data_IF_117940133844
#
_entry.id   IF_117940133844
#
_cell.length_a   1.000
_cell.length_b   1.000
_cell.length_c   1.000
_cell.angle_alpha   90.00
_cell.angle_beta   90.00
_cell.angle_gamma   90.00
#
_symmetry.space_group_name_H-M   'P 1'
#
loop_
_entity.id
_entity.type
_entity.pdbx_description
1 polymer ?
#
# COMPACT_ATOMS: atom_id res chain seq x y z
N UNK A 1 -42.65 25.98 -1.40
CA UNK A 1 -41.01 25.68 -1.97
C UNK A 1 -41.08 24.32 -2.28
N UNK A 2 -41.30 23.68 -3.84
CA UNK A 2 -40.74 22.75 -4.26
C UNK A 2 -39.32 22.60 -4.76
N UNK A 3 -38.89 21.21 -3.76
CA UNK A 3 -37.91 21.01 -4.09
C UNK A 3 -37.88 19.99 -5.01
N UNK A 4 -37.16 20.67 -6.01
CA UNK A 4 -37.15 20.28 -7.46
C UNK A 4 -35.81 18.96 -7.00
N UNK A 5 -36.55 17.70 -7.65
CA UNK A 5 -35.44 16.69 -7.22
C UNK A 5 -34.71 17.04 -8.60
N UNK A 6 -33.55 17.21 -8.74
CA UNK A 6 -32.29 16.93 -9.50
C UNK A 6 -32.23 15.34 -9.81
N UNK A 7 -32.53 14.69 -11.30
CA UNK A 7 -32.53 13.81 -11.74
C UNK A 7 -31.26 13.10 -11.20
N UNK A 8 -30.86 11.47 -10.64
CA UNK A 8 -29.58 11.07 -10.13
C UNK A 8 -29.29 10.79 -11.22
N UNK A 9 -27.90 11.33 -11.23
CA UNK A 9 -26.78 11.51 -12.80
C UNK A 9 -26.81 10.07 -12.81
N UNK A 10 -26.97 9.64 -14.33
CA UNK A 10 -26.98 8.48 -14.93
C UNK A 10 -25.56 8.18 -14.95
N UNK A 11 -25.23 7.36 -14.29
CA UNK A 11 -23.89 6.96 -13.72
C UNK A 11 -23.33 5.91 -15.54
N UNK A 12 -22.99 6.49 -16.15
CA UNK A 12 -22.05 6.54 -17.58
C UNK A 12 -20.93 5.56 -17.04
N UNK A 13 -21.08 3.88 -16.45
CA UNK A 13 -20.25 3.07 -16.01
C UNK A 13 -19.51 2.65 -17.19
N UNK A 14 -18.23 3.77 -17.41
CA UNK A 14 -17.10 2.78 -18.66
C UNK A 14 -16.80 1.52 -18.08
N UNK A 15 -17.44 0.19 -18.90
CA UNK A 15 -16.56 -1.11 -18.34
C UNK A 15 -15.41 -1.02 -18.16
N UNK A 16 -14.89 -2.14 -17.07
CA UNK A 16 -13.43 -1.98 -17.20
C UNK A 16 -12.94 -3.07 -18.21
N UNK A 17 -11.85 -2.47 -18.64
CA UNK A 17 -11.14 -3.55 -19.27
C UNK A 17 -11.31 -4.80 -18.75
N UNK A 18 -11.10 -5.83 -19.82
CA UNK A 18 -11.11 -6.83 -19.95
C UNK A 18 -9.77 -7.63 -19.19
N UNK A 19 -8.81 -6.98 -19.41
CA UNK A 19 -7.63 -6.86 -18.60
C UNK A 19 -6.95 -6.04 -17.11
N UNK A 20 -8.25 -5.92 -16.77
CA UNK A 20 -8.23 -5.23 -15.88
C UNK A 20 -8.17 -6.30 -14.37
N UNK A 21 -7.33 -5.59 -13.16
CA UNK A 21 -7.17 -6.99 -12.21
C UNK A 21 -7.18 -5.90 -11.29
N UNK A 22 -8.05 -6.34 -10.08
CA UNK A 22 -8.31 -6.41 -8.94
C UNK A 22 -7.28 -6.41 -8.27
N UNK A 23 -7.22 -5.62 -7.07
CA UNK A 23 -6.55 -5.59 -6.06
C UNK A 23 -6.98 -5.29 -4.42
N UNK A 24 -6.50 -5.82 -3.69
CA UNK A 24 -7.12 -5.14 -2.06
C UNK A 24 -7.24 -4.07 -2.41
N UNK A 25 -5.93 -3.18 -2.98
CA UNK A 25 -6.18 -1.55 -2.14
C UNK A 25 -7.24 -0.88 -3.30
N UNK A 26 -7.27 -1.25 -4.72
CA UNK A 26 -8.47 -1.30 -5.48
C UNK A 26 -10.02 -1.57 -4.36
N UNK A 27 -10.01 -3.05 -4.14
CA UNK A 27 -11.39 -2.91 -3.73
C UNK A 27 -11.93 -2.00 -2.52
N UNK A 28 -10.52 -1.60 -1.96
CA UNK A 28 -10.87 -1.12 -0.68
C UNK A 28 -10.86 0.50 -0.97
N UNK A 29 -10.64 0.69 -1.94
CA UNK A 29 -10.69 2.28 -2.90
C UNK A 29 -12.15 2.51 -2.96
N UNK A 30 -12.74 1.42 -3.61
CA UNK A 30 -14.22 1.44 -3.95
C UNK A 30 -14.83 1.61 -3.01
N UNK A 31 -15.04 0.30 -2.19
CA UNK A 31 -15.87 0.38 -0.45
C UNK A 31 -15.61 1.59 0.38
N UNK A 32 -14.16 1.93 0.30
CA UNK A 32 -14.25 3.74 0.76
C UNK A 32 -15.10 4.76 0.32
N UNK A 33 -14.85 4.46 -1.27
CA UNK A 33 -15.45 5.91 -2.32
C UNK A 33 -15.54 5.50 -3.72
N UNK A 34 -16.75 4.62 -4.10
CA UNK A 34 -17.04 3.98 -5.16
C UNK A 34 -16.69 5.51 -6.89
N UNK A 35 -17.10 6.68 -6.38
CA UNK A 35 -16.62 7.76 -7.53
C UNK A 35 -15.08 8.12 -7.49
N UNK A 36 -14.45 7.82 -6.06
CA UNK A 36 -12.83 7.69 -5.92
C UNK A 36 -12.04 6.49 -6.68
N UNK A 37 -12.99 5.50 -6.62
CA UNK A 37 -12.23 4.28 -7.69
C UNK A 37 -12.65 4.66 -9.19
N UNK A 38 -13.55 5.22 -9.96
CA UNK A 38 -14.71 5.32 -10.93
C UNK A 38 -13.34 6.56 -11.55
N UNK A 39 -13.23 7.32 -10.95
CA UNK A 39 -12.25 8.38 -11.39
C UNK A 39 -10.69 7.90 -11.32
N UNK A 40 -10.41 7.12 -10.82
CA UNK A 40 -8.98 6.59 -10.48
C UNK A 40 -8.59 5.79 -11.37
N UNK A 41 -9.28 5.02 -11.55
CA UNK A 41 -9.17 2.96 -12.13
C UNK A 41 -10.03 3.14 -13.51
N UNK A 42 -10.81 3.59 -13.72
CA UNK A 42 -12.20 3.57 -14.91
C UNK A 42 -11.86 4.84 -16.18
N UNK A 43 -11.46 6.21 -15.43
CA UNK A 43 -11.40 7.69 -16.22
C UNK A 43 -9.88 7.64 -15.91
N UNK A 44 -8.91 7.06 -15.14
CA UNK A 44 -7.66 7.33 -15.24
C UNK A 44 -7.26 8.32 -15.23
N UNK A 45 -8.01 9.34 -14.43
CA UNK A 45 -7.95 11.03 -13.96
C UNK A 45 -6.98 10.78 -12.73
N UNK A 46 -5.75 11.79 -13.59
CA UNK A 46 -4.65 12.08 -12.62
C UNK A 46 -5.28 12.73 -11.44
N UNK A 47 -4.83 12.12 -10.31
CA UNK A 47 -5.32 13.24 -8.84
C UNK A 47 -4.54 14.27 -8.79
N UNK A 48 -5.26 15.62 -8.95
CA UNK A 48 -4.72 17.28 -8.98
C UNK A 48 -3.86 16.39 -7.14
N UNK A 49 -2.31 16.91 -7.67
CA UNK A 49 -2.04 16.77 -6.37
C UNK A 49 -1.96 18.12 -5.21
N UNK A 50 -2.58 17.94 -4.20
CA UNK A 50 -2.93 19.05 -3.47
C UNK A 50 -1.62 19.85 -3.16
N UNK A 51 -1.68 20.81 -3.18
CA UNK A 51 -0.32 21.36 -2.93
C UNK A 51 0.05 22.07 -1.74
N UNK A 52 -0.09 21.11 -0.97
CA UNK A 52 0.36 21.28 0.82
C UNK A 52 1.61 20.51 1.20
N UNK A 53 2.39 21.20 2.15
CA UNK A 53 3.55 20.46 2.57
C UNK A 53 5.02 20.51 1.19
N UNK A 54 5.97 20.99 1.77
CA UNK A 54 7.28 20.97 0.76
C UNK A 54 7.53 19.88 0.23
N UNK A 55 7.61 19.85 -0.96
CA UNK A 55 7.55 18.22 -2.07
C UNK A 55 8.48 17.67 -1.50
N UNK A 56 9.54 17.93 -1.50
CA UNK A 56 10.80 17.45 -0.90
C UNK A 56 10.61 16.54 0.47
N UNK A 57 10.19 17.31 1.73
CA UNK A 57 10.07 16.65 2.77
C UNK A 57 8.73 15.34 2.93
N UNK A 58 7.97 15.72 2.13
CA UNK A 58 6.73 14.65 1.77
C UNK A 58 7.57 13.49 0.76
N UNK A 59 8.27 13.74 -0.16
CA UNK A 59 9.43 12.79 -0.95
C UNK A 59 10.24 11.77 0.05
N UNK A 60 10.99 12.99 0.74
CA UNK A 60 11.91 12.64 2.04
C UNK A 60 11.51 11.23 3.18
N UNK A 61 10.27 11.60 3.45
CA UNK A 61 9.32 10.99 3.98
C UNK A 61 8.92 9.41 3.61
N UNK A 62 8.12 9.79 2.72
CA UNK A 62 8.26 8.21 1.75
C UNK A 62 9.35 7.53 1.24
N UNK A 63 10.38 8.49 1.30
CA UNK A 63 11.56 7.40 1.26
C UNK A 63 12.55 6.60 2.13
N UNK A 64 12.59 7.66 3.27
CA UNK A 64 12.17 7.19 4.98
C UNK A 64 11.87 5.69 4.89
N UNK A 65 10.38 5.97 4.58
CA UNK A 65 9.09 4.63 5.01
C UNK A 65 9.70 3.67 4.35
N UNK A 66 9.76 3.74 3.11
CA UNK A 66 10.08 2.53 1.77
C UNK A 66 11.80 1.65 2.39
N UNK A 67 12.46 2.97 2.64
CA UNK A 67 14.17 2.11 3.12
C UNK A 67 13.69 1.06 4.56
N UNK A 68 12.71 2.27 5.31
CA UNK A 68 12.85 1.18 6.60
C UNK A 68 11.57 -0.46 6.17
N UNK A 69 10.74 -0.27 5.60
CA UNK A 69 9.79 -1.43 5.18
C UNK A 69 11.05 -2.25 4.50
N UNK A 70 11.75 -1.96 3.41
CA UNK A 70 12.82 -3.09 2.79
C UNK A 70 13.87 -3.54 4.42
N UNK A 71 14.15 -3.22 5.16
CA UNK A 71 14.85 -3.65 5.85
C UNK A 71 13.81 -4.67 6.83
N UNK A 72 12.86 -4.38 7.28
CA UNK A 72 11.63 -4.97 7.79
C UNK A 72 12.06 -6.30 6.92
N UNK A 73 11.48 -6.59 5.71
CA UNK A 73 10.98 -7.29 5.19
C UNK A 73 12.54 -7.99 4.73
N UNK A 74 13.65 -7.74 4.65
CA UNK A 74 15.07 -8.75 4.07
C UNK A 74 15.22 -9.34 5.91
N UNK A 75 14.78 -8.61 6.84
CA UNK A 75 14.95 -9.23 7.88
C UNK A 75 14.01 -10.44 8.20
N UNK A 76 13.00 -10.42 7.59
CA UNK A 76 12.00 -11.41 7.93
C UNK A 76 11.58 -12.54 6.97
N UNK A 77 13.24 -12.54 6.02
CA UNK A 77 13.66 -13.16 5.32
C UNK A 77 14.70 -13.79 5.87
N UNK A 78 15.08 -13.50 6.91
CA UNK A 78 16.66 -14.42 7.40
C UNK A 78 17.42 -13.35 7.39
N UNK A 79 17.81 -12.49 6.86
CA UNK A 79 19.19 -11.35 6.41
C UNK A 79 19.52 -11.48 7.87
N UNK A 80 20.39 -11.34 8.37
CA UNK A 80 21.28 -10.80 9.67
C UNK A 80 21.52 -9.43 9.76
N UNK A 81 20.66 -9.21 11.24
CA UNK A 81 20.46 -7.65 11.59
C UNK A 81 21.24 -7.38 11.87
N UNK A 82 22.81 -7.47 12.36
CA UNK A 82 24.37 -7.22 11.71
C UNK A 82 24.43 -6.20 10.79
N UNK A 83 24.01 -7.09 9.34
CA UNK A 83 24.14 -6.22 8.23
C UNK A 83 23.36 -5.39 7.92
N UNK A 84 22.11 -5.64 8.25
CA UNK A 84 20.98 -4.60 8.26
C UNK A 84 21.14 -3.05 8.81
N UNK A 85 21.80 -3.23 10.12
CA UNK A 85 21.81 -2.32 11.08
C UNK A 85 23.26 -1.51 10.20
N UNK A 86 23.90 -2.08 9.67
CA UNK A 86 25.33 -1.23 9.16
C UNK A 86 24.83 -0.62 7.75
N UNK A 87 24.16 -1.08 7.21
CA UNK A 87 23.27 -0.59 5.96
C UNK A 87 22.57 0.79 6.55
N UNK A 88 21.97 0.79 7.74
CA UNK A 88 21.31 1.83 7.89
C UNK A 88 22.13 3.12 8.76
N UNK A 89 23.60 2.46 9.20
CA UNK A 89 24.16 3.94 10.28
C UNK A 89 24.22 5.37 9.79
N UNK A 90 24.08 5.68 8.54
CA UNK A 90 24.55 6.87 7.64
C UNK A 90 23.55 7.79 7.63
N UNK A 91 21.92 7.06 8.19
CA UNK A 91 20.79 7.85 8.12
C UNK A 91 20.17 7.27 9.61
N UNK A 92 20.14 9.05 10.46
CA UNK A 92 19.77 8.76 11.73
C UNK A 92 18.53 8.27 12.03
N UNK A 93 17.67 8.43 11.42
CA UNK A 93 15.86 8.53 11.54
C UNK A 93 15.88 7.37 10.80
N UNK A 94 16.44 6.70 10.10
CA UNK A 94 16.19 4.82 9.93
C UNK A 94 16.75 3.87 10.12
N UNK A 95 17.99 4.70 10.83
CA UNK A 95 18.56 3.60 12.23
C UNK A 95 17.81 3.78 13.39
N UNK A 96 16.75 5.30 13.92
CA UNK A 96 16.14 4.95 15.19
C UNK A 96 14.86 4.18 14.74
N UNK A 97 14.54 4.04 13.33
CA UNK A 97 13.20 3.76 13.39
C UNK A 97 13.62 1.99 13.09
N UNK A 98 14.64 1.32 12.75
CA UNK A 98 15.06 0.09 12.67
C UNK A 98 15.44 -0.61 13.95
N UNK A 99 16.09 0.06 14.74
CA UNK A 99 15.81 -0.66 16.17
C UNK A 99 14.97 -0.47 17.43
N UNK A 100 14.03 0.69 16.90
CA UNK A 100 12.21 0.55 18.05
C UNK A 100 11.88 -0.85 17.35
N UNK A 101 12.08 -1.26 15.38
CA UNK A 101 11.47 -2.42 15.27
C UNK A 101 12.32 -3.13 15.90
N UNK A 102 13.59 -3.51 16.22
CA UNK A 102 14.49 -4.87 16.75
C UNK A 102 14.08 -5.15 17.83
N UNK A 103 14.19 -3.98 19.32
CA UNK A 103 13.56 -3.47 20.26
C UNK A 103 11.75 -4.62 20.37
N UNK A 104 11.31 -3.81 19.44
CA UNK A 104 9.45 -4.14 19.63
C UNK A 104 8.38 -4.92 18.65
N UNK A 105 9.71 -6.04 17.68
CA UNK A 105 9.05 -7.27 17.17
C UNK A 105 8.50 -7.96 17.77
N UNK A 106 6.89 -8.35 17.44
CA UNK A 106 6.21 -8.82 18.10
C UNK A 106 6.84 -10.75 18.18
N UNK A 107 6.40 -11.05 19.62
CA UNK A 107 7.84 -12.76 20.26
C UNK A 107 7.20 -13.68 19.40
N UNK A 108 5.75 -13.58 19.05
CA UNK A 108 5.11 -14.97 17.50
C UNK A 108 5.87 -14.83 16.77
N UNK A 109 6.27 -13.76 16.31
CA UNK A 109 7.40 -13.95 14.80
C UNK A 109 8.33 -14.68 15.14
N UNK A 110 9.08 -15.12 16.53
CA UNK A 110 10.40 -15.74 17.03
C UNK A 110 10.01 -16.86 17.26
N UNK A 111 8.76 -17.84 17.29
CA UNK A 111 8.93 -19.38 17.25
C UNK A 111 9.95 -19.86 16.55
N UNK A 112 10.67 -20.98 17.41
CA UNK A 112 11.04 -22.44 16.50
C UNK A 112 10.36 -22.67 15.79
N UNK A 113 11.05 -22.91 14.48
CA UNK A 113 9.97 -23.59 13.41
C UNK A 113 9.19 -22.50 12.26
N UNK A 114 8.82 -21.05 13.04
CA UNK A 114 7.72 -20.06 12.27
C UNK A 114 8.29 -20.33 10.93
N UNK A 115 7.52 -19.63 10.06
CA UNK A 115 7.95 -19.79 8.38
C UNK A 115 6.82 -18.42 8.47
N UNK A 116 7.86 -17.14 8.28
CA UNK A 116 7.15 -15.75 7.54
C UNK A 116 7.29 -15.94 6.05
N UNK A 117 6.20 -15.20 5.78
CA UNK A 117 5.30 -15.15 4.42
C UNK A 117 5.55 -13.59 3.91
N UNK A 118 6.63 -12.39 4.43
CA UNK A 118 6.54 -11.13 4.22
C UNK A 118 6.13 -11.21 2.96
N UNK A 119 4.90 -10.13 2.96
CA UNK A 119 4.87 -9.14 1.52
C UNK A 119 4.27 -10.24 0.55
N UNK A 120 3.43 -11.66 0.76
CA UNK A 120 3.04 -12.87 0.04
C UNK A 120 2.26 -12.35 -0.74
N UNK A 121 2.07 -12.51 -1.98
CA UNK A 121 0.98 -11.73 -3.19
C UNK A 121 -0.31 -13.85 -3.15
N UNK A 122 -1.01 -13.69 -2.92
CA UNK A 122 -2.17 -14.71 -3.23
C UNK A 122 -2.94 -14.00 -4.23
N UNK A 123 -2.99 -14.46 -5.15
CA UNK A 123 -4.04 -14.19 -6.42
C UNK A 123 -4.75 -15.45 -7.34
N UNK A 124 -6.46 -14.90 -7.46
CA UNK A 124 -7.15 -16.33 -7.86
C UNK A 124 -8.01 -15.53 -9.38
N UNK A 125 -9.01 -16.16 -9.20
CA UNK A 125 -9.63 -15.86 -11.11
C UNK A 125 -11.20 -15.96 -10.49
N UNK A 126 -11.69 -14.58 -10.33
CA UNK A 126 -13.26 -14.45 -9.68
C UNK A 126 -14.00 -13.97 -11.08
N UNK A 127 -15.26 -14.76 -11.52
CA UNK A 127 -16.01 -13.88 -12.62
C UNK A 127 -15.30 -13.77 -13.82
N UNK A 128 -14.10 -14.45 -14.10
CA UNK A 128 -13.24 -13.83 -15.36
C UNK A 128 -11.89 -12.70 -15.79
N UNK A 129 -12.00 -11.78 -13.90
CA UNK A 129 -11.29 -11.10 -13.26
C UNK A 129 -10.14 -11.71 -12.63
N UNK A 130 -9.02 -11.35 -13.07
CA UNK A 130 -7.82 -11.60 -12.02
C UNK A 130 -7.78 -10.78 -10.79
N UNK A 131 -7.82 -11.42 -9.20
CA UNK A 131 -7.58 -10.68 -8.18
C UNK A 131 -6.77 -11.26 -7.49
N UNK A 132 -5.93 -9.92 -6.70
CA UNK A 132 -4.72 -10.36 -5.82
C UNK A 132 -4.47 -9.46 -4.71
N UNK A 133 -4.24 -10.10 -3.76
CA UNK A 133 -3.87 -9.60 -2.46
C UNK A 133 -2.78 -9.88 -2.02
N UNK A 134 -2.05 -9.02 -1.50
CA UNK A 134 -0.64 -9.19 -0.74
C UNK A 134 -0.70 -8.77 1.06
N UNK A 135 -0.13 -9.68 1.73
CA UNK A 135 0.31 -9.82 3.63
C UNK A 135 1.23 -9.85 3.80
#
# INVERSE_FOLDING_TARGET
MTKTLLPRPTSSFSPLPSSFQFTQSKLQDYLTCPHRFELRYQRKMSWPAVETAPVQEAERRMQLGSDFHRLAHQHALGLPARALSNSARHNLELAAMWQNYLEHRPAELSYPGAQLFPETTLATTVSGYRLAAKY
#
